data_IF_119052349265
#
_entry.id   IF_119052349265
#
_cell.length_a   1.000
_cell.length_b   1.000
_cell.length_c   1.000
_cell.angle_alpha   90.00
_cell.angle_beta   90.00
_cell.angle_gamma   90.00
#
_symmetry.space_group_name_H-M   'P 1'
#
loop_
_entity.id
_entity.type
_entity.pdbx_description
1 polymer ?
#
# COMPACT_ATOMS: atom_id res chain seq x y z
N UNK A 1 -3.27 5.35 -5.35
CA UNK A 1 -2.54 6.16 -6.23
C UNK A 1 -0.72 6.02 -5.62
N UNK A 2 -0.36 5.63 -6.09
CA UNK A 2 1.22 6.24 -6.20
C UNK A 2 1.95 7.49 -6.69
N UNK A 3 1.79 8.24 -5.26
CA UNK A 3 2.75 9.74 -5.76
C UNK A 3 3.89 10.02 -4.62
N UNK A 4 4.73 9.19 -5.82
CA UNK A 4 6.46 9.18 -5.09
C UNK A 4 6.91 10.61 -4.22
N UNK A 5 7.07 10.16 -3.54
CA UNK A 5 8.67 11.46 -2.72
C UNK A 5 9.70 9.77 -2.11
N UNK A 6 8.58 8.87 -1.63
CA UNK A 6 9.14 7.32 -0.70
C UNK A 6 9.13 6.42 -1.21
N UNK A 7 9.61 6.08 -2.03
CA UNK A 7 9.61 5.05 -3.95
C UNK A 7 10.95 3.85 -3.00
N UNK A 8 11.43 4.71 -1.89
CA UNK A 8 12.54 4.10 -1.73
C UNK A 8 12.55 2.86 -0.37
N UNK A 9 11.32 3.09 0.28
CA UNK A 9 11.04 2.31 1.21
C UNK A 9 10.25 1.07 0.94
N UNK A 10 10.78 -0.05 1.49
CA UNK A 10 9.82 -1.17 1.24
C UNK A 10 8.35 -1.27 2.11
N UNK A 11 7.36 -0.47 1.64
CA UNK A 11 6.37 -0.13 2.27
C UNK A 11 5.55 -1.68 2.49
N UNK A 12 5.36 -2.36 1.64
CA UNK A 12 4.75 -3.94 1.85
C UNK A 12 5.52 -4.76 2.70
N UNK A 13 6.33 -4.79 3.16
CA UNK A 13 6.87 -5.57 3.66
C UNK A 13 7.04 -5.13 5.18
N UNK A 14 7.18 -3.74 5.03
CA UNK A 14 7.13 -2.48 6.44
C UNK A 14 5.40 -3.17 7.34
N UNK A 15 4.25 -2.98 6.17
CA UNK A 15 3.37 -3.52 6.49
C UNK A 15 3.13 -4.42 7.28
N UNK A 16 3.54 -5.36 6.62
CA UNK A 16 3.51 -7.06 7.01
C UNK A 16 3.98 -7.00 8.55
N UNK A 17 5.56 -6.77 8.58
CA UNK A 17 5.78 -6.79 9.88
C UNK A 17 5.68 -5.95 11.21
N UNK A 18 5.03 -4.70 10.46
CA UNK A 18 4.67 -4.02 11.76
C UNK A 18 3.07 -3.97 12.64
N UNK A 19 2.29 -4.25 11.49
CA UNK A 19 1.01 -4.67 12.08
C UNK A 19 0.44 -6.07 11.89
N UNK A 20 1.59 -7.33 11.40
CA UNK A 20 0.93 -8.17 11.82
C UNK A 20 -0.15 -8.71 10.54
N UNK A 21 -0.15 -8.16 9.90
CA UNK A 21 -1.33 -8.73 8.58
C UNK A 21 -0.42 -8.93 6.99
N UNK A 22 -0.73 -10.04 6.10
CA UNK A 22 -1.10 -10.52 5.44
C UNK A 22 -1.50 -9.53 3.99
N UNK A 23 -0.48 -9.53 3.31
CA UNK A 23 -0.81 -8.41 1.83
C UNK A 23 -0.93 -9.44 0.72
N UNK A 24 -1.89 -10.04 -0.25
CA UNK A 24 -1.57 -10.55 -1.39
C UNK A 24 -1.56 -9.80 -2.13
N UNK A 25 -0.93 -9.72 -3.38
CA UNK A 25 -1.24 -8.51 -4.36
C UNK A 25 -1.85 -8.97 -5.65
N UNK A 26 -2.96 -8.65 -6.12
CA UNK A 26 -4.29 -9.06 -6.71
C UNK A 26 -3.78 -8.66 -8.18
N UNK A 27 -3.51 -7.30 -8.85
CA UNK A 27 -2.92 -7.02 -9.33
C UNK A 27 -2.25 -5.60 -9.34
N UNK A 28 -1.68 -4.86 -10.67
CA UNK A 28 -0.76 -3.91 -10.43
C UNK A 28 -0.27 -3.38 -11.28
N UNK A 29 -0.14 -1.92 -11.86
CA UNK A 29 0.63 -1.11 -12.61
C UNK A 29 1.62 -0.43 -12.25
N UNK A 30 2.86 -0.54 -12.38
CA UNK A 30 3.71 0.60 -11.97
C UNK A 30 4.51 0.81 -13.04
N UNK A 31 4.46 2.16 -13.33
CA UNK A 31 5.36 2.50 -14.87
C UNK A 31 7.00 3.93 -14.21
N UNK A 32 7.45 3.18 -14.28
CA UNK A 32 8.74 3.70 -13.95
C UNK A 32 8.69 4.95 -14.74
N UNK A 33 8.57 6.04 -14.14
CA UNK A 33 9.32 7.14 -14.89
C UNK A 33 10.50 7.99 -15.12
N UNK A 34 11.08 8.46 -15.53
CA UNK A 34 12.73 8.88 -15.63
C UNK A 34 12.61 10.31 -14.77
N UNK A 35 11.09 10.35 -13.71
CA UNK A 35 10.93 11.57 -13.18
C UNK A 35 10.38 11.02 -11.20
N UNK A 36 9.33 10.19 -11.94
CA UNK A 36 8.59 9.52 -10.99
C UNK A 36 8.14 8.34 -10.58
N UNK A 37 7.68 7.29 -10.32
CA UNK A 37 6.90 6.44 -10.32
C UNK A 37 5.40 6.15 -9.79
N UNK A 38 4.91 6.11 -11.40
CA UNK A 38 3.18 6.28 -11.05
C UNK A 38 2.71 5.11 -11.31
N UNK A 39 1.60 4.66 -10.37
CA UNK A 39 0.78 3.41 -10.84
C UNK A 39 -0.32 3.10 -9.73
N UNK A 40 -0.74 1.87 -9.42
CA UNK A 40 -1.52 1.89 -8.25
C UNK A 40 -1.23 -0.04 -8.27
N UNK A 41 -1.57 -0.40 -7.41
CA UNK A 41 -1.48 -1.80 -6.76
C UNK A 41 -3.30 -2.44 -6.35
N UNK A 42 -3.17 -3.48 -6.45
CA UNK A 42 -4.61 -3.53 -5.76
C UNK A 42 -4.34 -4.43 -4.80
N UNK A 43 -4.49 -4.52 -3.70
CA UNK A 43 -4.48 -5.76 -2.72
C UNK A 43 -5.33 -6.45 -2.15
N UNK A 44 -5.48 -7.25 -1.26
CA UNK A 44 -6.26 -7.59 -0.43
C UNK A 44 -5.34 -7.80 1.19
N UNK A 45 -5.91 -7.13 2.24
CA UNK A 45 -5.22 -7.06 3.23
C UNK A 45 -6.05 -8.48 3.95
N UNK A 46 -5.14 -9.71 4.67
CA UNK A 46 -6.08 -10.69 5.78
C UNK A 46 -5.25 -10.24 7.05
N UNK A 47 -6.44 -10.55 8.37
CA UNK A 47 -5.41 -10.46 9.34
C UNK A 47 -6.72 -9.71 10.25
N UNK A 48 -6.22 -8.90 11.52
CA UNK A 48 -7.25 -8.94 12.53
C UNK A 48 -7.98 -7.39 11.62
N UNK A 49 -9.44 -6.71 11.66
CA UNK A 49 -9.57 -5.61 11.33
C UNK A 49 -9.21 -4.44 12.00
N UNK A 50 -8.70 -4.43 13.54
CA UNK A 50 -7.92 -3.73 14.03
C UNK A 50 -6.59 -3.38 13.48
N UNK A 51 -5.66 -4.31 13.22
CA UNK A 51 -4.59 -3.79 12.76
C UNK A 51 -4.44 -3.32 11.02
N UNK A 52 -5.47 -4.28 10.61
CA UNK A 52 -5.88 -3.65 9.08
C UNK A 52 -6.35 -2.26 9.04
N UNK A 53 -6.71 -1.53 9.60
CA UNK A 53 -6.73 -0.23 10.17
C UNK A 53 -5.85 0.49 10.43
N UNK A 54 -5.17 0.24 11.07
CA UNK A 54 -3.75 0.95 11.95
C UNK A 54 -2.88 1.01 10.84
N UNK A 55 -2.92 0.06 9.62
CA UNK A 55 -2.10 -0.19 8.31
C UNK A 55 -2.78 0.95 7.62
N UNK A 56 -4.02 1.04 7.04
CA UNK A 56 -4.65 2.03 6.55
C UNK A 56 -3.87 3.10 6.88
N UNK A 57 -4.54 3.45 8.14
CA UNK A 57 -4.03 5.20 9.02
C UNK A 57 -2.20 4.94 8.78
N UNK A 58 -1.86 4.08 8.48
CA UNK A 58 -0.25 4.46 8.30
C UNK A 58 0.33 4.69 6.98
N UNK A 59 -0.73 4.18 5.78
CA UNK A 59 -0.63 4.44 4.18
C UNK A 59 -0.95 5.93 4.36
N UNK A 60 -2.18 6.35 4.66
CA UNK A 60 -2.41 8.07 4.86
C UNK A 60 -1.42 8.35 5.04
N UNK A 61 -0.90 8.38 6.20
CA UNK A 61 -0.03 9.08 6.70
C UNK A 61 1.24 9.33 5.92
N UNK A 62 1.16 8.75 5.28
CA UNK A 62 2.90 8.60 4.77
C UNK A 62 2.30 8.91 3.14
N UNK A 63 1.28 9.64 3.08
CA UNK A 63 0.79 10.70 1.81
C UNK A 63 0.49 9.54 0.56
N UNK A 64 -0.21 8.07 1.05
CA UNK A 64 -0.07 7.03 -0.22
C UNK A 64 -1.76 7.16 -0.34
N UNK A 65 -2.41 7.61 -1.33
CA UNK A 65 -4.26 7.62 -1.65
C UNK A 65 -4.30 5.78 -1.51
N UNK A 66 -5.49 5.59 -0.51
CA UNK A 66 -5.94 3.82 -0.34
C UNK A 66 -7.30 4.01 -0.72
N UNK A 67 -8.02 3.66 -1.37
CA UNK A 67 -9.03 3.40 -2.13
C UNK A 67 -9.50 1.96 -1.90
N UNK A 68 -10.96 1.68 -0.90
CA UNK A 68 -11.41 0.95 -0.94
C UNK A 68 -12.64 0.18 -2.51
N UNK A 69 -11.87 -0.54 -3.38
CA UNK A 69 -13.00 -1.06 -4.12
C UNK A 69 -14.33 -1.91 -3.31
N UNK A 70 -15.32 -1.30 -3.69
CA UNK A 70 -16.42 -1.42 -3.39
C UNK A 70 -16.60 -3.11 -4.49
N UNK A 71 -17.15 -4.47 -4.24
CA UNK A 71 -17.30 -5.49 -4.71
C UNK A 71 -18.35 -5.46 -5.72
#
# INVERSE_FOLDING_TARGET
>A
MFLGEHLDEPIISNLIRRFKIDVSIISGNIEELTTKDIGYLVVRFLGSVAEIQRALEYLNALGLQVEKLKD
#
